data_IF_358541455414
#
_entry.id   IF_358541455414
#
_cell.length_a   1.000
_cell.length_b   1.000
_cell.length_c   1.000
_cell.angle_alpha   90.00
_cell.angle_beta   90.00
_cell.angle_gamma   90.00
#
_symmetry.space_group_name_H-M   'P 1'
#
loop_
_entity.id
_entity.type
_entity.pdbx_description
1 polymer ?
#
# COMPACT_ATOMS: atom_id res chain seq x y z
N UNK A 1 -24.47 24.85 -24.20
CA UNK A 1 -23.33 24.36 -23.48
C UNK A 1 -22.76 24.38 -24.93
N UNK A 2 -21.41 25.35 -24.28
CA UNK A 2 -20.32 25.14 -25.16
C UNK A 2 -18.86 24.05 -24.97
N UNK A 3 -18.60 24.02 -25.77
CA UNK A 3 -17.56 22.85 -26.17
C UNK A 3 -16.80 22.67 -25.05
N UNK A 4 -16.13 23.49 -24.72
CA UNK A 4 -15.43 23.90 -23.63
C UNK A 4 -15.67 23.56 -22.16
N UNK A 5 -17.20 23.58 -22.37
CA UNK A 5 -17.89 23.59 -20.97
C UNK A 5 -18.06 22.08 -20.66
N UNK A 6 -18.61 21.60 -21.83
CA UNK A 6 -19.02 20.33 -22.04
C UNK A 6 -17.19 19.10 -21.74
N UNK A 7 -16.55 19.42 -22.31
CA UNK A 7 -15.17 19.07 -21.94
C UNK A 7 -14.41 19.12 -20.37
N UNK A 8 -14.73 20.23 -19.73
CA UNK A 8 -15.20 20.26 -18.35
C UNK A 8 -15.67 19.05 -17.27
N UNK A 9 -17.11 19.58 -18.09
CA UNK A 9 -18.00 18.00 -16.99
C UNK A 9 -17.70 16.83 -17.51
N UNK A 10 -17.09 16.69 -18.77
CA UNK A 10 -16.80 15.01 -18.45
C UNK A 10 -15.65 14.78 -18.22
N UNK A 11 -14.44 15.01 -18.20
CA UNK A 11 -13.26 15.57 -17.03
C UNK A 11 -13.91 15.13 -15.98
N UNK A 12 -14.40 15.91 -14.93
CA UNK A 12 -14.90 16.01 -14.00
C UNK A 12 -15.63 15.03 -13.24
N UNK A 13 -16.74 14.29 -14.31
CA UNK A 13 -17.16 13.53 -13.99
C UNK A 13 -16.89 11.94 -14.11
N UNK A 14 -15.44 12.15 -14.82
CA UNK A 14 -14.45 11.05 -15.21
C UNK A 14 -13.47 10.60 -14.08
N UNK A 15 -13.08 11.61 -13.69
CA UNK A 15 -12.35 11.70 -11.82
C UNK A 15 -13.14 11.63 -11.07
N UNK A 16 -14.41 11.99 -10.88
CA UNK A 16 -15.48 11.31 -9.71
C UNK A 16 -15.98 9.78 -9.81
N UNK A 17 -15.71 9.17 -10.80
CA UNK A 17 -16.30 8.13 -11.17
C UNK A 17 -15.02 7.33 -10.86
N UNK A 18 -13.50 7.90 -11.40
CA UNK A 18 -12.37 6.91 -10.89
C UNK A 18 -12.10 7.07 -9.32
N UNK A 19 -12.34 8.14 -8.60
CA UNK A 19 -12.38 8.64 -6.97
C UNK A 19 -13.52 7.24 -6.40
N UNK A 20 -14.72 7.33 -7.35
CA UNK A 20 -15.95 5.99 -6.46
C UNK A 20 -15.26 4.88 -6.29
N UNK A 21 -14.86 4.48 -7.77
CA UNK A 21 -14.27 3.09 -8.45
C UNK A 21 -13.54 2.83 -7.29
N UNK A 22 -12.24 3.50 -7.03
CA UNK A 22 -11.19 3.30 -6.29
C UNK A 22 -11.86 3.14 -4.71
N UNK A 23 -12.86 3.82 -3.93
CA UNK A 23 -13.69 3.28 -2.47
C UNK A 23 -14.20 2.16 -2.68
N UNK A 24 -14.61 2.16 -3.93
CA UNK A 24 -15.86 0.69 -3.88
C UNK A 24 -14.53 -0.03 -3.60
N UNK A 25 -13.43 -0.34 -4.34
CA UNK A 25 -12.54 -1.03 -4.68
C UNK A 25 -11.47 -1.35 -2.93
N UNK A 26 -11.35 -0.65 -2.10
CA UNK A 26 -10.84 -0.37 -1.13
C UNK A 26 -12.18 -1.19 -0.32
N UNK A 27 -13.31 -0.74 -0.14
CA UNK A 27 -14.44 -1.72 0.43
C UNK A 27 -14.96 -3.01 0.23
N UNK A 28 -14.43 -3.33 -1.24
CA UNK A 28 -14.50 -4.62 -1.88
C UNK A 28 -13.38 -6.13 -1.02
N UNK A 29 -12.61 -5.10 -1.28
CA UNK A 29 -10.91 -5.73 -0.73
C UNK A 29 -10.66 -5.86 0.63
N UNK A 30 -11.74 -4.99 1.76
CA UNK A 30 -11.61 -4.59 2.92
C UNK A 30 -9.99 -4.12 3.66
N UNK A 31 -9.69 -3.38 2.63
CA UNK A 31 -8.31 -2.67 3.18
C UNK A 31 -8.79 -1.37 2.41
N UNK A 32 -7.71 -0.22 3.68
CA UNK A 32 -8.12 1.22 3.01
C UNK A 32 -6.74 1.98 2.17
N UNK A 33 -6.04 0.75 1.68
CA UNK A 33 -5.10 1.08 0.45
C UNK A 33 -4.58 0.21 -0.06
N UNK A 34 -5.77 -0.54 -1.24
CA UNK A 34 -5.79 -1.75 -2.12
C UNK A 34 -4.68 -1.89 -3.26
N UNK A 35 -4.03 -0.27 -2.74
CA UNK A 35 -2.71 -0.25 -4.15
C UNK A 35 -1.72 0.77 -3.54
N UNK A 36 -0.67 -0.22 -3.72
CA UNK A 36 1.04 0.48 -2.92
C UNK A 36 1.79 0.58 -3.62
N UNK A 37 2.44 2.10 -3.85
CA UNK A 37 3.34 1.19 -4.84
C UNK A 37 5.20 1.09 -3.95
N UNK A 38 5.75 0.84 -3.65
CA UNK A 38 7.01 0.29 -3.40
C UNK A 38 8.37 1.01 -3.51
N UNK A 39 8.78 1.95 -2.59
CA UNK A 39 9.36 2.87 -2.58
C UNK A 39 10.81 2.55 -2.34
N UNK A 40 11.14 2.11 -1.43
CA UNK A 40 12.43 1.25 -0.97
C UNK A 40 13.00 0.04 -1.55
N UNK A 41 14.29 -0.69 -1.21
CA UNK A 41 14.98 -1.72 -1.61
C UNK A 41 15.41 -2.68 -0.20
N UNK A 42 13.97 -2.06 0.57
CA UNK A 42 13.94 -3.53 1.72
C UNK A 42 13.03 -4.54 1.66
N UNK A 43 12.45 -4.71 0.49
CA UNK A 43 12.39 -6.10 0.38
C UNK A 43 12.60 -6.96 -0.77
N UNK A 44 13.86 -6.74 -1.43
CA UNK A 44 14.47 -6.91 -2.47
C UNK A 44 15.18 -8.65 -1.35
N UNK A 45 14.54 -9.86 -2.47
CA UNK A 45 14.23 -9.57 -3.58
C UNK A 45 13.24 -10.03 -4.32
N UNK A 46 12.23 -10.05 -3.27
CA UNK A 46 10.83 -10.59 -3.27
C UNK A 46 10.03 -9.21 -3.64
N UNK A 47 10.16 -7.98 -3.62
CA UNK A 47 9.79 -6.51 -4.01
C UNK A 47 10.77 -5.18 -4.30
N UNK A 48 10.81 -5.02 -5.57
CA UNK A 48 11.64 -3.75 -6.18
C UNK A 48 10.57 -2.72 -5.97
N UNK A 49 11.66 -1.44 -5.50
CA UNK A 49 11.54 -0.37 -5.98
C UNK A 49 10.30 -0.01 -7.26
N UNK A 50 9.58 0.24 -7.38
CA UNK A 50 8.32 1.10 -8.11
C UNK A 50 7.47 -0.18 -8.66
N UNK A 51 7.68 -1.51 -8.22
CA UNK A 51 6.41 -2.15 -7.85
C UNK A 51 4.66 -1.61 -7.36
N UNK A 52 3.60 -1.92 -8.08
CA UNK A 52 2.55 -1.86 -7.72
C UNK A 52 1.66 -3.12 -6.89
N UNK A 53 1.98 -2.79 -5.62
CA UNK A 53 1.01 -3.79 -4.99
C UNK A 53 -0.33 -3.95 -5.03
N UNK A 54 -0.84 -5.10 -4.84
CA UNK A 54 -1.91 -5.09 -5.07
C UNK A 54 -2.64 -5.75 -3.39
N UNK A 55 -3.70 -5.22 -2.53
CA UNK A 55 -3.76 -5.48 -1.04
C UNK A 55 -4.78 -5.72 -0.65
N UNK A 56 -5.28 -6.73 0.30
CA UNK A 56 -6.53 -6.95 0.75
C UNK A 56 -6.24 -7.02 2.07
N UNK A 57 -7.44 -6.63 2.82
CA UNK A 57 -7.86 -7.08 4.31
C UNK A 57 -8.11 -8.73 4.87
N UNK A 58 -8.28 -8.40 5.92
CA UNK A 58 -8.40 -10.41 6.59
C UNK A 58 -7.61 -10.52 7.30
N UNK A 59 -7.30 -11.73 7.49
CA UNK A 59 -6.41 -12.55 8.53
C UNK A 59 -5.21 -12.58 7.71
N UNK A 60 -3.90 -12.56 8.93
CA UNK A 60 -2.81 -11.93 9.02
C UNK A 60 -2.13 -13.38 9.49
N UNK A 61 -1.25 -14.30 8.87
CA UNK A 61 -0.32 -14.66 9.06
C UNK A 61 1.31 -14.82 9.59
N UNK A 62 2.31 -15.58 10.24
CA UNK A 62 3.43 -15.73 10.00
C UNK A 62 3.96 -15.88 8.53
N UNK A 63 5.03 -15.29 8.18
CA UNK A 63 5.26 -15.12 6.42
C UNK A 63 4.72 -14.33 5.55
N UNK A 64 3.40 -14.03 5.95
CA UNK A 64 2.99 -12.94 5.12
C UNK A 64 3.15 -11.35 4.88
N UNK A 65 3.38 -10.98 4.01
CA UNK A 65 4.19 -9.68 3.30
C UNK A 65 2.86 -8.80 3.78
N UNK A 66 2.60 -7.85 4.34
CA UNK A 66 1.73 -7.12 4.90
C UNK A 66 2.32 -5.47 4.80
N UNK A 67 1.02 -4.72 4.44
CA UNK A 67 0.96 -2.97 4.42
C UNK A 67 0.71 -2.84 6.23
N UNK A 68 1.37 -2.00 6.90
CA UNK A 68 0.92 -1.75 7.69
C UNK A 68 1.85 0.01 8.59
N UNK A 69 1.56 0.70 9.31
CA UNK A 69 1.56 2.39 9.89
C UNK A 69 1.92 2.00 11.10
N UNK A 70 2.85 2.19 11.70
CA UNK A 70 3.43 2.70 13.34
C UNK A 70 2.85 4.27 13.56
N UNK A 71 2.37 3.92 14.72
CA UNK A 71 2.10 5.32 15.62
C UNK A 71 2.94 6.98 15.57
N UNK A 72 4.15 6.20 15.39
CA UNK A 72 5.36 7.28 15.55
C UNK A 72 5.58 7.76 13.56
N UNK A 73 5.02 7.16 13.08
CA UNK A 73 5.35 7.30 11.58
C UNK A 73 3.96 7.87 10.46
N UNK A 74 3.96 8.87 9.92
CA UNK A 74 2.78 8.79 8.67
C UNK A 74 2.79 8.37 7.35
N UNK A 75 3.82 7.56 7.41
CA UNK A 75 3.80 6.27 6.10
C UNK A 75 3.49 4.97 6.19
N UNK A 76 3.17 4.39 5.17
CA UNK A 76 3.08 2.84 5.56
C UNK A 76 4.43 2.57 4.64
N UNK A 77 4.28 1.23 5.61
CA UNK A 77 5.68 0.60 5.37
C UNK A 77 5.30 -1.09 5.01
N UNK A 78 5.70 -1.87 4.18
CA UNK A 78 5.87 -2.93 3.51
C UNK A 78 6.74 -3.88 3.86
N UNK A 79 6.54 -4.66 4.62
CA UNK A 79 7.21 -5.88 5.35
C UNK A 79 6.28 -7.20 5.62
N UNK A 80 7.46 -8.44 6.12
CA UNK A 80 7.10 -9.32 6.35
C UNK A 80 6.71 -9.66 7.75
N UNK A 81 5.88 -10.26 8.48
CA UNK A 81 5.35 -10.92 9.62
C UNK A 81 6.43 -11.99 9.65
N UNK A 82 7.32 -11.84 10.54
CA UNK A 82 8.41 -12.97 11.04
C UNK A 82 7.71 -14.19 12.00
N UNK A 83 7.28 -13.27 12.65
CA UNK A 83 6.63 -13.75 14.17
C UNK A 83 6.00 -13.34 15.11
N UNK A 84 5.00 -14.42 15.44
CA UNK A 84 4.17 -13.76 16.02
C UNK A 84 4.07 -14.66 17.79
N UNK A 85 3.78 -13.51 18.66
CA UNK A 85 4.04 -13.98 19.96
C UNK A 85 2.95 -13.00 21.25
N UNK A 86 2.80 -12.98 22.12
CA UNK A 86 1.81 -12.65 23.18
C UNK A 86 2.21 -10.85 23.27
N UNK A 87 3.41 -10.53 22.75
CA UNK A 87 3.40 -9.12 23.18
C UNK A 87 2.90 -8.53 21.36
N UNK A 88 2.92 -9.11 20.37
CA UNK A 88 2.27 -8.79 19.29
C UNK A 88 3.16 -9.53 17.92
N UNK A 89 2.87 -8.74 16.69
CA UNK A 89 4.09 -8.94 15.40
C UNK A 89 5.42 -8.66 15.26
N UNK A 90 6.28 -9.31 15.06
CA UNK A 90 7.41 -9.01 14.82
C UNK A 90 7.38 -8.93 13.41
N UNK A 91 7.84 -7.72 12.61
CA UNK A 91 7.39 -7.48 11.11
C UNK A 91 9.01 -7.25 10.73
N UNK A 92 9.67 -7.45 9.56
CA UNK A 92 10.78 -7.23 8.88
C UNK A 92 10.80 -6.88 7.62
N UNK A 93 11.70 -6.07 7.15
CA UNK A 93 12.00 -6.24 5.31
C UNK A 93 12.89 -7.76 5.13
N UNK A 94 12.67 -8.29 4.29
CA UNK A 94 13.83 -9.01 3.63
C UNK A 94 14.77 -9.17 3.54
N UNK A 95 15.26 -7.78 3.27
CA UNK A 95 16.59 -7.33 2.87
C UNK A 95 17.10 -6.93 3.87
N UNK A 96 16.49 -6.71 5.04
CA UNK A 96 17.03 -5.66 6.26
C UNK A 96 17.74 -6.66 6.84
N UNK A 97 18.80 -6.06 8.19
CA UNK A 97 19.78 -7.09 8.67
C UNK A 97 18.82 -7.84 10.15
N UNK A 98 18.13 -6.39 10.61
CA UNK A 98 16.90 -6.34 11.95
C UNK A 98 15.57 -5.92 11.17
N UNK A 99 15.03 -6.65 12.70
CA UNK A 99 13.67 -6.67 12.55
C UNK A 99 13.21 -5.28 12.72
N UNK A 100 12.28 -4.67 12.10
CA UNK A 100 11.47 -3.20 12.69
C UNK A 100 11.34 -2.80 14.20
N UNK A 101 11.35 -1.44 14.63
CA UNK A 101 11.33 -1.54 16.08
C UNK A 101 10.27 -1.32 16.60
N UNK A 102 10.30 -2.70 17.76
CA UNK A 102 8.93 -2.88 18.43
C UNK A 102 8.01 -3.76 17.91
N UNK A 103 7.18 -3.43 18.94
CA UNK A 103 5.88 -5.07 18.44
C UNK A 103 4.88 -4.27 17.62
N UNK A 104 4.73 -4.92 16.56
CA UNK A 104 3.47 -4.42 16.02
C UNK A 104 1.72 -5.17 15.98
N UNK A 105 1.06 -4.21 16.48
CA UNK A 105 -0.38 -4.81 16.60
C UNK A 105 -1.07 -5.35 15.49
N UNK A 106 -1.98 -6.37 15.38
CA UNK A 106 -3.06 -6.82 14.46
C UNK A 106 -3.68 -5.54 13.67
N UNK A 107 -4.22 -4.54 14.69
CA UNK A 107 -4.75 -3.32 14.20
C UNK A 107 -4.24 -2.13 13.46
N UNK A 108 -2.37 -2.11 13.60
CA UNK A 108 -1.25 -1.21 12.53
C UNK A 108 -1.71 -1.89 11.14
N UNK A 109 -1.69 -3.42 10.99
CA UNK A 109 -1.71 -3.98 9.92
C UNK A 109 -2.81 -3.38 8.69
N UNK A 110 -2.70 -2.79 7.45
CA UNK A 110 -3.71 -2.25 6.74
C UNK A 110 -3.89 -3.04 5.48
N UNK A 111 -3.49 -3.83 5.84
CA UNK A 111 -3.49 -5.20 4.82
C UNK A 111 -2.65 -6.34 4.36
N UNK A 112 -2.89 -7.31 3.53
CA UNK A 112 -1.99 -8.51 2.96
C UNK A 112 -1.52 -8.26 1.43
N UNK A 113 -0.34 -8.34 0.70
CA UNK A 113 -0.16 -8.16 -0.50
C UNK A 113 -0.22 -9.58 -0.88
N UNK A 114 -0.80 -8.90 -1.90
CA UNK A 114 -1.68 -10.51 -3.03
C UNK A 114 -0.45 -10.90 -3.95
N UNK A 115 -0.68 -9.69 -4.72
CA UNK A 115 0.40 -10.14 -5.33
C UNK A 115 0.96 -8.53 -6.19
N UNK A 116 2.35 -8.39 -6.76
CA UNK A 116 2.61 -7.29 -6.99
C UNK A 116 3.14 -7.36 -8.39
N UNK A 117 2.74 -6.11 -9.23
CA UNK A 117 3.19 -5.46 -10.80
C UNK A 117 4.08 -4.99 -10.82
N UNK A 118 4.80 -5.46 -11.90
CA UNK A 118 6.32 -4.68 -11.86
C UNK A 118 6.10 -3.24 -12.46
N UNK A 119 6.99 -2.43 -12.22
CA UNK A 119 7.00 -1.32 -12.45
C UNK A 119 5.68 0.11 -12.90
N UNK A 120 4.50 -0.99 -12.33
CA UNK A 120 3.15 0.09 -12.30
C UNK A 120 3.45 1.42 -11.51
N UNK A 121 4.10 1.34 -10.45
CA UNK A 121 4.21 1.92 -8.65
C UNK A 121 4.81 3.29 -9.57
N UNK A 122 6.11 3.68 -10.70
CA UNK A 122 6.54 4.67 -10.38
C UNK A 122 5.53 6.15 -10.93
N UNK A 123 4.50 5.96 -11.76
CA UNK A 123 4.11 7.18 -11.57
C UNK A 123 3.33 7.84 -10.37
N UNK A 124 3.15 7.18 -9.13
CA UNK A 124 2.54 7.17 -8.10
C UNK A 124 4.11 7.77 -7.44
N UNK A 125 5.40 7.19 -7.45
CA UNK A 125 6.42 7.87 -7.15
C UNK A 125 6.65 8.57 -7.88
N UNK A 126 6.81 9.28 -8.91
CA UNK A 126 6.98 10.75 -9.67
C UNK A 126 6.22 11.66 -8.84
N UNK A 127 5.24 11.56 -8.54
CA UNK A 127 3.73 12.32 -7.94
C UNK A 127 4.62 12.85 -6.61
N UNK A 128 5.23 11.90 -5.56
CA UNK A 128 5.44 12.32 -4.59
C UNK A 128 6.96 12.88 -4.87
N UNK A 129 8.09 12.88 -5.89
CA UNK A 129 9.03 14.20 -5.82
C UNK A 129 8.79 15.40 -6.63
N UNK A 130 7.25 15.54 -7.06
CA UNK A 130 7.01 16.45 -6.66
C UNK A 130 5.96 17.08 -6.27
N UNK A 131 5.94 17.04 -4.95
CA UNK A 131 5.42 17.14 -3.72
C UNK A 131 3.69 17.36 -3.79
N UNK A 132 3.15 16.64 -4.48
CA UNK A 132 1.95 15.75 -4.84
C UNK A 132 1.38 14.04 -4.34
#
# INVERSE_FOLDING_TARGET
>A
MNKLTKDIVEFVIFVALAWIFYQVLAMAVNTPMPLVSVVSESMEPVLHRGDLLFVTGGNYSVRDVVIYQRYDVDYTIVHRIIEEDENGLTIKGDNNPMPDPGYVERSQILGKVRFAMPMLGYPRLALHWVGI
#
